data_IF_461549454153
#
_entry.id   IF_461549454153
#
_cell.length_a   1.000
_cell.length_b   1.000
_cell.length_c   1.000
_cell.angle_alpha   90.00
_cell.angle_beta   90.00
_cell.angle_gamma   90.00
#
_symmetry.space_group_name_H-M   'P 1'
#
loop_
_entity.id
_entity.type
_entity.pdbx_description
1 polymer ?
#
# COMPACT_ATOMS: atom_id res chain seq x y z
N UNK A 1 14.60 -8.52 -0.40
CA UNK A 1 14.82 -9.96 -1.23
C UNK A 1 13.25 -10.53 -0.81
N UNK A 2 12.51 -10.74 -2.20
CA UNK A 2 11.29 -11.56 -1.89
C UNK A 2 11.29 -13.28 -2.40
N UNK A 3 10.79 -13.97 -1.85
CA UNK A 3 11.04 -15.43 -1.96
C UNK A 3 9.29 -16.19 -2.58
N UNK A 4 8.95 -17.03 -3.59
CA UNK A 4 8.03 -17.85 -3.48
C UNK A 4 8.30 -19.08 -2.61
N UNK A 5 7.71 -19.11 -1.83
CA UNK A 5 7.78 -21.23 -1.18
C UNK A 5 6.73 -21.89 -1.16
N UNK A 6 7.42 -23.39 -1.24
CA UNK A 6 6.34 -24.46 -1.46
C UNK A 6 6.50 -24.86 0.27
N UNK A 7 5.27 -24.83 1.11
CA UNK A 7 5.43 -25.50 2.42
C UNK A 7 4.54 -26.56 1.91
N UNK A 8 5.13 -27.64 3.44
CA UNK A 8 4.07 -28.85 3.57
C UNK A 8 3.14 -28.53 4.47
N UNK A 9 2.30 -29.33 5.06
CA UNK A 9 1.07 -29.06 6.38
C UNK A 9 1.58 -29.05 7.47
N UNK A 10 2.79 -29.20 7.79
CA UNK A 10 3.76 -28.85 8.93
C UNK A 10 4.86 -27.55 8.73
N UNK A 11 4.33 -26.18 7.83
CA UNK A 11 4.99 -25.29 7.37
C UNK A 11 6.17 -25.82 6.46
N UNK A 12 7.08 -26.61 6.82
CA UNK A 12 8.47 -26.88 6.24
C UNK A 12 8.54 -26.59 5.00
N UNK A 13 9.47 -26.01 4.59
CA UNK A 13 9.79 -25.52 3.34
C UNK A 13 10.35 -26.85 2.34
N UNK A 14 9.36 -27.20 1.70
CA UNK A 14 9.63 -28.10 0.47
C UNK A 14 10.68 -27.77 -0.96
N UNK A 15 9.74 -26.58 -1.24
CA UNK A 15 11.08 -25.86 -2.42
C UNK A 15 10.77 -24.22 -2.14
N UNK A 16 11.68 -23.54 -3.06
CA UNK A 16 11.64 -22.33 -3.10
C UNK A 16 12.60 -21.57 -4.70
N UNK A 17 11.94 -19.91 -4.58
CA UNK A 17 12.37 -19.44 -5.90
C UNK A 17 12.86 -18.15 -5.86
N UNK A 18 13.39 -17.72 -5.75
CA UNK A 18 13.41 -15.93 -5.51
C UNK A 18 13.29 -15.32 -6.59
N UNK A 19 11.96 -14.09 -6.30
CA UNK A 19 11.19 -13.71 -7.24
C UNK A 19 11.19 -11.83 -7.23
N UNK A 20 12.49 -11.53 -6.84
CA UNK A 20 12.08 -9.76 -6.83
C UNK A 20 13.10 -9.59 -8.70
N UNK A 21 12.64 -8.70 -8.92
CA UNK A 21 13.28 -8.54 -10.41
C UNK A 21 14.50 -8.18 -10.62
N UNK A 22 15.00 -8.52 -11.39
CA UNK A 22 16.48 -8.26 -11.90
C UNK A 22 16.90 -7.12 -12.64
N UNK A 23 15.48 -6.46 -12.89
CA UNK A 23 15.89 -4.81 -13.22
C UNK A 23 15.72 -4.07 -12.04
N UNK A 24 15.49 -4.40 -10.80
CA UNK A 24 15.28 -3.68 -9.66
C UNK A 24 16.54 -2.98 -8.89
N UNK A 25 16.72 -1.99 -8.39
CA UNK A 25 17.78 -1.37 -8.11
C UNK A 25 17.63 -0.90 -6.77
N UNK A 26 18.58 -1.89 -5.73
CA UNK A 26 18.56 -1.90 -4.87
C UNK A 26 18.71 -0.68 -3.64
N UNK A 27 19.78 0.35 -4.43
CA UNK A 27 19.86 1.65 -3.74
C UNK A 27 18.21 2.45 -3.69
N UNK A 28 17.67 2.22 -4.09
CA UNK A 28 16.25 2.88 -3.77
C UNK A 28 15.35 2.38 -2.77
N UNK A 29 15.68 0.85 -2.38
CA UNK A 29 15.25 -0.01 -1.22
C UNK A 29 15.28 0.84 -0.18
N UNK A 30 14.26 0.64 0.69
CA UNK A 30 13.63 0.88 1.85
C UNK A 30 13.96 -0.69 2.82
N UNK A 31 14.61 0.03 3.98
CA UNK A 31 14.84 -1.45 5.09
C UNK A 31 13.92 -2.72 4.32
N UNK A 32 12.67 -1.83 4.78
CA UNK A 32 11.52 -2.85 4.34
C UNK A 32 10.46 -2.15 3.44
N UNK A 33 10.53 -2.91 2.01
CA UNK A 33 9.76 -2.52 1.09
C UNK A 33 8.26 -2.75 0.98
N UNK A 34 7.29 -1.83 1.01
CA UNK A 34 5.94 -2.27 0.98
C UNK A 34 5.77 -3.36 -0.37
N UNK A 35 4.80 -4.57 -0.09
CA UNK A 35 4.29 -5.55 -0.90
C UNK A 35 3.09 -5.96 -0.43
N UNK A 36 2.07 -6.30 -0.99
CA UNK A 36 0.59 -6.16 -1.22
C UNK A 36 0.54 -7.53 -2.09
N UNK A 37 -0.11 -8.21 -1.89
CA UNK A 37 -1.32 -9.53 -2.94
C UNK A 37 -2.66 -9.11 -2.99
N UNK A 38 -2.96 -8.55 -4.08
CA UNK A 38 -4.11 -8.71 -4.34
C UNK A 38 -4.91 -10.13 -3.97
N UNK A 39 -5.92 -9.52 -3.22
CA UNK A 39 -7.21 -10.87 -3.13
C UNK A 39 -8.13 -11.91 -4.35
N UNK A 40 -8.36 -10.50 -4.83
CA UNK A 40 -9.33 -10.89 -6.23
C UNK A 40 -8.64 -11.55 -7.28
N UNK A 41 -6.82 -11.56 -7.08
CA UNK A 41 -6.38 -11.95 -7.96
C UNK A 41 -4.43 -12.62 -8.18
N UNK A 42 -4.00 -13.10 -8.05
CA UNK A 42 -2.83 -13.34 -8.39
C UNK A 42 -1.80 -12.81 -8.37
N UNK A 43 -2.08 -11.07 -7.93
CA UNK A 43 -1.34 -9.74 -8.49
C UNK A 43 -0.53 -9.62 -7.42
N UNK A 44 0.89 -9.93 -6.97
CA UNK A 44 1.45 -9.14 -6.15
C UNK A 44 1.94 -7.57 -6.52
N UNK A 45 1.95 -6.35 -5.43
CA UNK A 45 2.07 -4.62 -5.64
C UNK A 45 3.42 -5.16 -5.41
N UNK A 46 4.52 -4.06 -5.43
CA UNK A 46 5.14 -4.13 -5.00
C UNK A 46 5.79 -2.45 -5.11
N UNK A 47 6.76 -1.87 -4.06
CA UNK A 47 7.06 -0.89 -3.84
C UNK A 47 9.18 -1.16 -3.90
N UNK A 48 9.17 -0.18 -4.97
CA UNK A 48 10.94 0.09 -5.01
C UNK A 48 11.39 1.43 -4.22
N UNK A 49 11.54 1.89 -3.22
CA UNK A 49 11.23 3.23 -3.03
C UNK A 49 10.13 4.29 -3.66
N UNK A 50 10.60 4.92 -4.33
CA UNK A 50 9.97 5.80 -5.07
C UNK A 50 8.96 5.05 -6.45
N UNK A 51 9.62 4.30 -6.90
CA UNK A 51 8.78 3.10 -7.84
C UNK A 51 7.95 2.15 -7.60
N UNK A 52 7.33 1.78 -8.22
CA UNK A 52 5.89 1.01 -8.97
C UNK A 52 6.02 -0.27 -8.90
N UNK A 53 5.75 -1.40 -8.75
CA UNK A 53 5.66 -2.93 -9.07
C UNK A 53 4.85 -3.54 -9.22
N UNK A 54 4.14 -4.04 -10.21
CA UNK A 54 3.29 -5.06 -10.36
C UNK A 54 3.84 -6.52 -10.85
N UNK A 55 3.23 -7.50 -10.26
CA UNK A 55 3.73 -9.17 -10.71
C UNK A 55 2.11 -9.66 -10.88
N UNK A 56 2.06 -9.72 -12.58
CA UNK A 56 0.50 -10.78 -12.78
C UNK A 56 0.80 -12.20 -13.23
N UNK A 57 1.69 -12.91 -13.03
CA UNK A 57 1.80 -14.46 -13.17
C UNK A 57 2.89 -14.90 -11.90
N UNK A 58 2.94 -14.43 -10.65
CA UNK A 58 3.27 -14.99 -10.03
C UNK A 58 2.78 -16.45 -9.35
N UNK A 59 2.06 -17.54 -10.22
CA UNK A 59 1.68 -18.48 -9.98
C UNK A 59 2.99 -19.42 -10.78
N UNK A 60 3.53 -18.70 -12.43
CA UNK A 60 3.84 -19.32 -13.19
C UNK A 60 5.19 -19.17 -12.71
N UNK A 61 6.14 -18.43 -11.87
CA UNK A 61 7.33 -18.63 -11.10
C UNK A 61 7.83 -19.85 -11.13
N UNK A 62 8.44 -20.30 -11.28
CA UNK A 62 8.81 -22.08 -11.12
C UNK A 62 9.64 -22.20 -9.48
N UNK A 63 9.28 -22.93 -8.60
CA UNK A 63 10.03 -23.81 -7.55
C UNK A 63 11.20 -24.98 -8.16
N UNK A 64 12.32 -24.26 -8.52
CA UNK A 64 13.97 -24.63 -8.89
C UNK A 64 14.60 -24.84 -7.46
N UNK A 65 14.53 -24.16 -6.13
CA UNK A 65 15.77 -24.27 -5.45
C UNK A 65 16.59 -23.15 -5.87
N UNK A 66 16.20 -21.77 -6.23
CA UNK A 66 16.98 -20.69 -6.96
C UNK A 66 16.99 -19.23 -6.16
N UNK A 67 18.06 -18.70 -5.77
CA UNK A 67 18.22 -17.31 -5.32
C UNK A 67 18.79 -16.68 -6.36
N UNK A 68 18.05 -16.97 -7.52
CA UNK A 68 18.41 -15.67 -8.96
C UNK A 68 17.08 -14.69 -9.07
N UNK A 69 17.06 -13.38 -8.96
CA UNK A 69 16.20 -13.14 -9.36
C UNK A 69 15.62 -13.33 -10.54
N UNK A 70 14.14 -13.22 -10.88
CA UNK A 70 13.22 -13.28 -12.00
C UNK A 70 12.35 -12.10 -12.08
N UNK A 71 12.65 -11.98 -13.63
CA UNK A 71 11.62 -10.74 -14.49
C UNK A 71 10.23 -11.01 -14.88
N UNK A 72 10.03 -12.79 -14.34
CA UNK A 72 8.74 -13.46 -15.14
C UNK A 72 7.98 -12.40 -14.39
N UNK A 73 7.24 -12.27 -14.91
CA UNK A 73 5.75 -11.43 -14.64
C UNK A 73 5.46 -9.96 -14.24
N UNK A 74 6.82 -9.59 -14.03
CA UNK A 74 7.15 -8.20 -13.47
C UNK A 74 6.69 -7.19 -14.11
N UNK A 75 6.38 -5.97 -13.90
CA UNK A 75 6.31 -5.28 -14.92
C UNK A 75 6.52 -3.70 -13.87
N UNK A 76 7.29 -3.02 -14.51
CA UNK A 76 7.42 -1.78 -13.90
C UNK A 76 6.83 -1.11 -14.27
N UNK A 77 6.12 0.06 -13.86
CA UNK A 77 5.31 0.86 -13.82
C UNK A 77 6.18 2.52 -14.64
N UNK A 78 5.74 2.96 -15.66
CA UNK A 78 6.97 4.38 -15.87
C UNK A 78 6.65 5.29 -15.35
N UNK A 79 5.96 5.76 -14.36
CA UNK A 79 5.55 6.77 -13.85
C UNK A 79 5.95 6.53 -12.78
N UNK A 80 6.63 7.37 -11.95
CA UNK A 80 7.42 7.51 -10.15
C UNK A 80 6.87 8.37 -9.49
N UNK A 81 7.47 8.13 -8.45
CA UNK A 81 7.29 9.01 -7.73
C UNK A 81 7.86 10.68 -7.92
N UNK A 82 7.49 11.80 -7.54
CA UNK A 82 8.29 12.68 -8.38
C UNK A 82 9.67 13.59 -7.83
N UNK A 83 9.86 12.76 -6.42
CA UNK A 83 10.96 13.10 -5.97
C UNK A 83 11.80 11.36 -5.19
N UNK A 84 12.96 11.47 -5.41
CA UNK A 84 13.98 9.83 -5.56
C UNK A 84 13.71 10.00 -3.69
N UNK A 85 13.98 10.84 -2.73
CA UNK A 85 13.77 10.59 -1.38
C UNK A 85 12.16 10.94 -0.92
N UNK A 86 11.13 10.91 -1.72
CA UNK A 86 9.95 10.26 -1.60
C UNK A 86 10.01 8.93 -1.73
N UNK A 87 9.34 7.92 -0.89
CA UNK A 87 9.16 6.50 -0.81
C UNK A 87 8.04 6.02 -0.66
N UNK A 88 7.24 4.97 -1.39
CA UNK A 88 5.98 4.15 -0.84
C UNK A 88 6.67 3.70 0.57
N UNK A 89 5.45 4.01 1.56
CA UNK A 89 5.55 3.40 2.73
C UNK A 89 4.26 2.56 3.09
N UNK A 90 3.03 2.42 1.88
CA UNK A 90 2.06 1.69 2.44
C UNK A 90 1.93 1.41 0.95
N UNK A 91 1.27 0.07 0.68
CA UNK A 91 0.39 -0.19 -0.53
C UNK A 91 -0.90 -0.70 -0.34
N UNK A 92 -2.13 -1.14 -0.84
CA UNK A 92 -3.29 -0.93 -0.21
C UNK A 92 -3.84 -1.48 -1.76
N UNK A 93 -4.99 -2.76 -1.82
CA UNK A 93 -6.02 -3.04 -2.43
C UNK A 93 -7.15 -3.34 -2.78
N UNK A 94 -8.04 -2.82 -3.30
CA UNK A 94 -9.64 -2.82 -3.55
C UNK A 94 -10.09 -3.86 -3.45
N UNK A 95 -10.95 -3.85 -3.44
CA UNK A 95 -11.87 -5.75 -3.53
C UNK A 95 -12.80 -5.42 -4.42
N UNK A 96 -14.22 -4.07 -4.27
CA UNK A 96 -14.98 -3.30 -5.15
C UNK A 96 -15.00 -2.06 -5.04
N UNK A 97 -14.81 -1.43 -6.74
CA UNK A 97 -14.16 -2.46 -7.82
C UNK A 97 -12.68 -2.61 -7.43
N UNK A 98 -12.52 -3.98 -7.82
CA UNK A 98 -11.22 -4.67 -8.08
C UNK A 98 -10.11 -3.71 -8.98
N UNK A 99 -9.00 -4.23 -9.13
CA UNK A 99 -7.70 -3.31 -9.16
C UNK A 99 -7.73 -1.68 -9.15
N UNK A 100 -7.96 -1.13 -7.93
CA UNK A 100 -7.89 0.31 -7.36
C UNK A 100 -6.48 -0.25 -6.89
N UNK A 101 -5.91 0.52 -6.89
CA UNK A 101 -4.66 0.50 -6.07
C UNK A 101 -4.39 1.56 -5.22
N UNK A 102 -4.04 1.95 -3.67
CA UNK A 102 -3.51 3.05 -3.02
C UNK A 102 -2.27 3.15 -2.64
N UNK A 103 -0.99 3.98 -2.89
CA UNK A 103 -0.14 4.02 -2.04
C UNK A 103 -0.19 5.24 -1.32
N UNK A 104 0.44 4.89 -0.04
CA UNK A 104 0.75 5.93 0.54
C UNK A 104 2.38 5.95 0.87
N UNK A 105 2.64 7.61 1.36
CA UNK A 105 3.99 7.82 0.97
C UNK A 105 4.81 8.36 2.38
N UNK A 106 6.15 8.60 2.64
CA UNK A 106 6.82 8.97 3.91
C UNK A 106 6.32 10.44 3.92
N UNK A 107 5.84 11.36 3.27
CA UNK A 107 5.81 12.78 2.82
C UNK A 107 4.06 13.06 2.92
N UNK A 108 3.47 12.63 3.72
CA UNK A 108 1.38 12.54 3.74
C UNK A 108 1.31 11.88 2.54
N UNK A 109 1.32 12.25 1.56
CA UNK A 109 1.21 12.06 -0.45
C UNK A 109 0.60 10.90 -0.53
N UNK A 110 -0.91 10.60 -0.84
CA UNK A 110 -1.56 9.53 -1.20
C UNK A 110 -1.68 9.61 -2.68
N UNK A 111 -1.03 8.26 -3.72
CA UNK A 111 -1.96 8.30 -4.64
C UNK A 111 -2.80 7.04 -5.01
N UNK A 112 -3.70 6.85 -5.84
CA UNK A 112 -4.65 6.21 -6.21
C UNK A 112 -4.07 5.77 -8.05
N UNK A 113 -3.92 4.49 -8.04
CA UNK A 113 -4.04 3.99 -9.26
C UNK A 113 -5.40 2.96 -9.67
N UNK A 114 -6.02 3.30 -10.48
CA UNK A 114 -7.45 2.92 -11.31
C UNK A 114 -6.69 2.11 -12.25
N UNK A 115 -7.39 0.29 -12.72
CA UNK A 115 -6.98 -0.26 -13.03
C UNK A 115 -5.37 -0.75 -13.27
N UNK A 116 -5.09 -0.95 -12.03
CA UNK A 116 -3.58 -1.37 -12.07
C UNK A 116 -3.27 -2.47 -12.11
N UNK A 117 -4.01 -3.78 -12.71
CA UNK A 117 -3.85 -4.73 -13.09
C UNK A 117 -3.14 -4.70 -14.43
N UNK A 118 -2.93 -3.77 -15.38
CA UNK A 118 -3.12 -4.05 -16.92
C UNK A 118 -2.60 -2.26 -17.23
N UNK A 119 -1.93 -2.42 -18.24
CA UNK A 119 -1.21 -1.34 -18.88
C UNK A 119 -0.38 -0.51 -18.02
N UNK A 120 -0.19 0.73 -17.99
CA UNK A 120 0.60 1.10 -17.25
C UNK A 120 -0.38 2.88 -16.81
N UNK A 121 -0.76 2.41 -16.11
CA UNK A 121 -1.72 3.81 -15.42
C UNK A 121 -1.73 4.56 -14.91
N UNK A 122 -1.24 5.97 -14.95
CA UNK A 122 -1.00 6.77 -14.49
C UNK A 122 -1.04 6.68 -12.59
N UNK A 123 0.05 7.25 -11.57
CA UNK A 123 -0.44 7.34 -10.31
C UNK A 123 -0.64 9.16 -9.91
N UNK A 124 -2.18 8.96 -9.75
CA UNK A 124 -2.76 9.91 -9.62
C UNK A 124 -2.56 10.28 -8.02
N UNK A 125 -1.93 11.95 -7.70
CA UNK A 125 -1.81 12.23 -6.52
C UNK A 125 -3.02 12.94 -5.71
N UNK A 126 -3.37 12.24 -4.78
CA UNK A 126 -4.60 13.27 -3.89
C UNK A 126 -3.48 14.11 -2.86
N UNK A 127 -3.90 15.37 -3.06
CA UNK A 127 -2.74 16.11 -2.46
C UNK A 127 -3.95 17.36 -1.44
N UNK A 128 -4.79 17.14 -1.23
CA UNK A 128 -6.11 17.61 -0.36
C UNK A 128 -6.07 17.08 1.23
N UNK A 129 -5.17 16.15 1.53
CA UNK A 129 -5.11 15.61 3.00
C UNK A 129 -4.74 16.98 3.86
N UNK A 130 -5.41 17.61 4.93
CA UNK A 130 -5.05 18.09 5.86
C UNK A 130 -4.21 18.06 6.97
N UNK A 131 -2.75 17.86 6.49
CA UNK A 131 -2.14 17.40 7.54
C UNK A 131 -0.20 18.42 6.75
N UNK A 132 0.35 17.76 7.96
CA UNK A 132 1.52 17.98 7.64
C UNK A 132 2.55 17.73 6.75
N UNK A 133 3.58 18.07 5.63
CA UNK A 133 4.32 17.67 4.43
C UNK A 133 5.14 16.35 5.36
N UNK A 134 5.68 16.31 6.86
CA UNK A 134 6.46 15.43 7.21
C UNK A 134 5.68 14.20 7.64
N UNK A 135 4.47 13.83 7.43
CA UNK A 135 3.25 12.91 7.62
C UNK A 135 3.82 11.84 7.38
N UNK A 136 4.12 10.75 7.98
CA UNK A 136 4.49 9.41 7.38
C UNK A 136 2.84 8.79 7.71
N UNK A 137 2.74 7.99 6.23
CA UNK A 137 1.86 7.11 6.11
C UNK A 137 1.67 6.08 6.60
N UNK A 138 1.49 5.23 7.25
CA UNK A 138 1.75 4.23 7.91
C UNK A 138 0.85 3.28 7.32
N UNK A 139 -0.66 3.67 7.04
CA UNK A 139 -1.49 2.25 6.83
C UNK A 139 -2.77 3.12 6.00
N UNK A 140 -3.06 2.33 5.16
CA UNK A 140 -4.35 2.70 4.62
C UNK A 140 -5.57 1.23 5.02
N UNK A 141 -6.57 1.89 5.05
CA UNK A 141 -7.73 1.09 5.18
C UNK A 141 -8.80 0.88 3.74
N UNK A 142 -9.05 0.57 3.23
CA UNK A 142 -10.25 0.82 1.99
C UNK A 142 -11.52 -0.11 2.12
N UNK A 143 -12.26 0.80 2.48
CA UNK A 143 -13.96 -0.13 2.46
C UNK A 143 -13.72 -1.42 1.43
N UNK A 144 -14.08 -2.69 1.86
CA UNK A 144 -14.01 -3.61 0.60
C UNK A 144 -15.11 -3.91 0.03
N UNK A 145 -16.28 -3.21 0.32
CA UNK A 145 -17.59 -2.75 -0.64
C UNK A 145 -17.78 -1.49 -1.83
N UNK A 146 -16.45 -0.60 -1.55
CA UNK A 146 -16.45 0.78 -2.19
C UNK A 146 -14.78 1.27 -1.66
N UNK A 147 -14.08 1.33 -2.97
CA UNK A 147 -13.03 1.45 -3.16
C UNK A 147 -13.31 3.06 -3.12
N UNK A 148 -13.70 3.86 -3.47
CA UNK A 148 -13.57 5.05 -3.12
C UNK A 148 -14.11 5.93 -1.23
N UNK A 149 -14.11 5.19 -0.64
CA UNK A 149 -14.11 4.99 1.48
C UNK A 149 -13.01 4.26 1.79
N UNK A 150 -12.29 5.22 2.28
CA UNK A 150 -11.03 5.09 2.40
C UNK A 150 -10.48 5.93 3.82
N UNK A 151 -9.65 4.71 4.83
CA UNK A 151 -9.44 5.94 6.00
C UNK A 151 -7.23 5.72 6.09
N UNK A 152 -6.93 6.51 6.38
CA UNK A 152 -5.68 6.92 6.39
C UNK A 152 -5.09 6.97 7.43
N UNK A 153 -3.84 6.72 8.03
CA UNK A 153 -3.39 6.36 9.00
C UNK A 153 -2.19 7.27 9.17
N UNK A 154 -1.13 8.05 9.96
CA UNK A 154 -0.41 8.73 10.08
C UNK A 154 0.35 8.75 11.16
N UNK A 155 1.44 7.62 11.38
CA UNK A 155 1.81 7.54 12.93
C UNK A 155 2.69 8.43 13.57
N UNK A 156 3.35 9.46 12.79
CA UNK A 156 4.27 10.56 13.61
C UNK A 156 3.29 11.18 15.04
N UNK A 157 4.50 11.24 16.06
CA UNK A 157 4.08 12.04 16.76
C UNK A 157 3.50 13.38 16.40
N UNK A 158 2.76 14.43 17.01
CA UNK A 158 2.44 16.05 16.57
C UNK A 158 1.79 15.91 15.37
N UNK A 159 1.26 14.93 14.66
CA UNK A 159 0.31 14.80 13.20
C UNK A 159 -1.04 14.05 13.76
N UNK A 160 -1.88 14.89 13.48
CA UNK A 160 -3.31 13.89 13.68
C UNK A 160 -3.09 12.62 13.12
N UNK A 161 -3.92 11.66 13.44
CA UNK A 161 -3.50 10.46 13.13
C UNK A 161 -4.46 9.69 12.15
N UNK A 162 -5.71 10.16 11.88
CA UNK A 162 -6.90 9.41 11.07
C UNK A 162 -7.54 10.52 10.51
N UNK A 163 -7.42 10.05 9.60
CA UNK A 163 -8.25 10.64 8.31
C UNK A 163 -9.08 9.68 7.47
N UNK A 164 -10.94 9.77 7.66
CA UNK A 164 -11.52 9.24 6.35
C UNK A 164 -11.84 9.92 5.19
N UNK A 165 -12.04 9.08 4.25
CA UNK A 165 -12.93 9.67 2.98
C UNK A 165 -13.36 9.21 2.50
N UNK A 166 -14.95 9.38 1.57
CA UNK A 166 -16.02 8.97 1.18
C UNK A 166 -15.86 8.75 -0.04
N UNK A 167 -15.20 9.84 -0.52
CA UNK A 167 -14.94 9.93 -2.31
C UNK A 167 -13.59 10.39 -2.74
N UNK A 168 -13.02 8.85 -2.96
CA UNK A 168 -11.51 8.72 -2.96
C UNK A 168 -10.45 9.56 -3.02
N UNK A 169 -10.71 10.28 -1.59
CA UNK A 169 -9.66 11.35 -1.03
C UNK A 169 -10.18 13.37 -1.56
N UNK A 170 -10.95 12.95 -2.15
CA UNK A 170 -11.30 14.60 -2.59
C UNK A 170 -11.44 15.26 -1.68
N UNK A 171 -11.95 14.94 -0.75
CA UNK A 171 -12.45 15.15 1.05
C UNK A 171 -12.24 14.27 1.82
N UNK A 172 -11.72 15.19 2.98
CA UNK A 172 -11.36 14.78 4.16
C UNK A 172 -11.99 14.83 5.33
N UNK A 173 -12.41 14.00 6.25
CA UNK A 173 -12.86 13.87 7.73
C UNK A 173 -11.93 13.50 8.74
N UNK A 174 -11.62 14.46 9.94
CA UNK A 174 -10.76 13.71 11.05
C UNK A 174 -11.56 12.73 11.54
N UNK A 175 -11.16 12.04 12.04
CA UNK A 175 -12.08 10.54 12.64
C UNK A 175 -11.03 10.15 14.08
N UNK A 176 -9.84 10.69 14.50
CA UNK A 176 -9.69 10.05 15.58
C UNK A 176 -9.77 10.43 16.80
N UNK A 177 -10.95 11.39 17.02
CA UNK A 177 -11.70 11.50 18.29
C UNK A 177 -10.83 12.20 19.23
N UNK A 178 -11.19 10.91 20.21
CA UNK A 178 -10.47 10.88 21.87
C UNK A 178 -9.45 10.02 21.78
N UNK A 179 -8.50 9.57 20.80
CA UNK A 179 -7.62 9.14 20.08
C UNK A 179 -6.19 10.25 20.03
N UNK A 180 -6.69 11.21 19.91
CA UNK A 180 -6.37 12.65 20.07
C UNK A 180 -6.66 13.21 21.50
N UNK A 181 -5.72 13.76 22.53
CA UNK A 181 -5.63 14.19 23.58
C UNK A 181 -6.27 15.48 23.45
N UNK A 182 -6.27 16.34 22.17
CA UNK A 182 -7.33 17.25 22.05
C UNK A 182 -7.71 17.06 20.93
N UNK A 183 -9.52 17.33 21.37
CA UNK A 183 -10.25 17.17 19.99
C UNK A 183 -9.97 18.16 18.91
N UNK A 184 -9.34 19.51 19.17
CA UNK A 184 -9.05 20.30 18.00
C UNK A 184 -7.89 19.72 17.02
N UNK A 185 -7.60 18.20 17.50
CA UNK A 185 -6.65 17.73 16.56
C UNK A 185 -5.61 18.24 16.13
N UNK A 186 -4.39 18.41 17.32
CA UNK A 186 -3.55 18.93 17.26
C UNK A 186 -1.89 18.01 17.28
N UNK A 187 -2.72 16.62 17.22
CA UNK A 187 -1.81 15.54 16.85
C UNK A 187 -1.22 15.04 18.14
N UNK A 188 -1.82 15.64 19.13
CA UNK A 188 -1.17 15.09 20.57
C UNK A 188 -1.35 13.98 21.27
N UNK A 189 -1.97 12.72 20.53
CA UNK A 189 -2.49 11.34 21.16
C UNK A 189 -1.43 10.73 20.67
N UNK A 190 -1.68 9.22 20.51
CA UNK A 190 -0.44 8.17 20.53
C UNK A 190 -0.49 7.86 18.94
N UNK A 191 0.54 7.05 18.92
CA UNK A 191 1.12 6.39 17.16
C UNK A 191 -0.28 5.97 16.86
N UNK A 192 -0.61 6.01 16.08
CA UNK A 192 -1.68 5.02 15.15
C UNK A 192 -0.71 4.19 14.11
N UNK A 193 -1.18 2.70 14.23
CA UNK A 193 -0.17 2.11 13.37
C UNK A 193 -0.95 1.09 12.39
N UNK A 194 -2.67 1.03 12.63
CA UNK A 194 -3.25 -0.11 11.78
C UNK A 194 -4.91 1.28 11.76
N UNK A 195 -5.43 1.07 10.72
CA UNK A 195 -7.04 1.01 10.48
C UNK A 195 -7.80 0.13 9.64
N UNK A 196 -8.90 -0.43 9.91
CA UNK A 196 -9.77 -1.24 9.41
C UNK A 196 -11.33 -0.52 9.04
N UNK A 197 -11.89 -1.23 7.63
CA UNK A 197 -13.46 -0.88 7.52
C UNK A 197 -14.22 -2.41 7.58
N UNK A 198 -14.98 -2.19 8.57
CA UNK A 198 -15.61 -3.65 8.40
C UNK A 198 -17.21 -3.11 7.89
N UNK A 199 -17.74 -3.25 6.83
CA UNK A 199 -18.81 -2.99 6.59
C UNK A 199 -20.05 -3.89 7.41
N UNK A 200 -21.17 -3.73 7.98
CA UNK A 200 -22.01 -4.34 8.94
C UNK A 200 -23.30 -4.13 8.18
N UNK A 201 -23.55 -5.32 7.76
CA UNK A 201 -24.86 -4.61 6.53
C UNK A 201 -24.90 -3.50 6.19
N UNK A 202 -26.05 -2.80 7.13
CA UNK A 202 -27.06 -0.93 6.75
C UNK A 202 -25.63 -0.25 7.63
N UNK A 203 -24.60 -0.81 8.18
CA UNK A 203 -23.50 0.09 9.21
C UNK A 203 -22.16 -0.40 8.69
N UNK A 204 -21.16 0.25 9.14
CA UNK A 204 -19.98 0.44 9.48
C UNK A 204 -19.34 0.64 10.51
N UNK A 205 -18.37 0.28 10.57
CA UNK A 205 -17.56 0.03 11.79
C UNK A 205 -16.34 0.35 11.41
N UNK A 206 -15.41 1.14 12.24
CA UNK A 206 -14.42 1.79 11.67
C UNK A 206 -12.70 1.61 12.62
#
# INVERSE_FOLDING_TARGET
>A
VMYKMKLDTNAERLAFNRMDPISADSTYYMFINPMVMDENSDIIYWAEGNRFWRNNDVANIPYNNSHQKSDLGWHKYSDTLPNTSMKISVIETSKNPANVVYLGTQNKYIYRIDNANVGDPPLNMITNIPTGTNSYCYDIAINPDNADEIMVVYSNYSVYSLFHSTDAGASWMKVAGNLEQNPSGSGNGPSCRAAEIIPLGNDTLY
#
